data_IF_134497927346
#
_entry.id   IF_134497927346
#
_cell.length_a   1.000
_cell.length_b   1.000
_cell.length_c   1.000
_cell.angle_alpha   90.00
_cell.angle_beta   90.00
_cell.angle_gamma   90.00
#
_symmetry.space_group_name_H-M   'P 1'
#
loop_
_entity.id
_entity.type
_entity.pdbx_description
1 polymer ?
#
# COMPACT_ATOMS: atom_id res chain seq x y z
N UNK A 1 -103.51 -3.16 13.57
CA UNK A 1 -102.40 -2.94 15.01
C UNK A 1 -100.53 -2.62 13.92
N UNK A 2 -100.52 -1.45 14.71
CA UNK A 2 -99.13 -0.94 14.10
C UNK A 2 -97.90 -1.25 14.94
N UNK A 3 -97.02 -1.63 14.43
CA UNK A 3 -95.77 -1.27 14.57
C UNK A 3 -94.19 -1.02 13.66
N UNK A 4 -93.94 0.06 14.14
CA UNK A 4 -92.86 0.95 13.79
C UNK A 4 -91.90 0.35 14.29
N UNK A 5 -90.79 0.34 12.83
CA UNK A 5 -89.29 -0.15 12.62
C UNK A 5 -88.81 1.11 12.93
N UNK A 6 -88.08 1.30 14.14
CA UNK A 6 -87.13 2.55 14.15
C UNK A 6 -85.65 2.15 13.43
N UNK A 7 -85.24 2.53 11.82
CA UNK A 7 -83.65 2.11 11.72
C UNK A 7 -83.26 3.74 12.56
N UNK A 8 -82.22 2.93 13.33
CA UNK A 8 -81.10 3.49 13.95
C UNK A 8 -79.97 3.56 12.33
N UNK A 9 -79.99 4.66 11.83
CA UNK A 9 -78.54 4.90 11.17
C UNK A 9 -77.67 5.05 11.43
N UNK A 10 -76.24 4.20 11.69
CA UNK A 10 -75.09 4.27 12.45
C UNK A 10 -73.92 5.48 11.25
N UNK A 11 -73.47 6.44 11.39
CA UNK A 11 -72.71 7.10 10.69
C UNK A 11 -71.74 6.69 11.12
N UNK A 12 -70.81 6.15 10.57
CA UNK A 12 -69.27 5.94 10.29
C UNK A 12 -68.54 6.65 10.16
N UNK A 13 -68.10 7.55 11.27
CA UNK A 13 -67.12 8.65 10.73
C UNK A 13 -65.78 8.40 10.18
N UNK A 14 -65.19 7.64 9.22
CA UNK A 14 -63.88 7.57 8.32
C UNK A 14 -63.01 8.67 8.26
N UNK A 15 -61.86 8.80 9.93
CA UNK A 15 -61.11 9.48 10.04
C UNK A 15 -59.75 9.49 9.14
N UNK A 16 -59.33 10.18 7.93
CA UNK A 16 -58.37 9.89 7.50
C UNK A 16 -56.85 9.94 8.39
N UNK A 17 -56.79 8.42 8.35
CA UNK A 17 -55.26 8.62 9.22
C UNK A 17 -54.13 9.19 8.02
N UNK A 18 -54.31 10.54 8.12
CA UNK A 18 -53.32 11.21 7.35
C UNK A 18 -51.69 10.80 8.14
N UNK A 19 -51.41 10.02 6.62
CA UNK A 19 -49.72 9.27 7.08
C UNK A 19 -49.14 10.22 7.90
N UNK A 20 -48.38 9.90 8.56
CA UNK A 20 -46.94 10.95 9.02
C UNK A 20 -45.96 10.08 8.41
N UNK A 21 -46.23 9.67 7.65
CA UNK A 21 -45.08 8.42 7.14
C UNK A 21 -43.69 9.45 6.14
N UNK A 22 -44.13 10.84 5.46
CA UNK A 22 -43.10 11.27 5.10
C UNK A 22 -42.16 12.15 6.24
N UNK A 23 -42.55 13.06 7.09
CA UNK A 23 -41.10 13.36 8.07
C UNK A 23 -40.26 12.41 8.33
N UNK A 24 -40.20 11.24 7.88
CA UNK A 24 -38.26 10.38 8.06
C UNK A 24 -38.21 10.00 7.16
N UNK A 25 -37.92 10.84 6.28
CA UNK A 25 -37.40 10.57 4.46
C UNK A 25 -36.78 11.31 4.68
N UNK A 26 -36.42 12.65 5.26
CA UNK A 26 -35.08 13.97 5.35
C UNK A 26 -34.16 12.75 5.70
N UNK A 27 -33.29 12.43 4.71
CA UNK A 27 -31.98 11.96 4.80
C UNK A 27 -31.02 13.04 5.15
N UNK A 28 -30.81 12.96 6.62
CA UNK A 28 -30.09 13.47 7.80
C UNK A 28 -28.52 13.87 7.29
N UNK A 29 -27.93 14.83 6.69
CA UNK A 29 -26.80 15.00 6.00
C UNK A 29 -26.10 15.73 7.67
N UNK A 30 -24.54 15.49 6.93
CA UNK A 30 -23.85 15.80 7.50
C UNK A 30 -22.26 16.50 7.12
N UNK A 31 -21.67 16.65 7.64
CA UNK A 31 -20.26 17.11 6.86
C UNK A 31 -19.29 16.57 7.45
N UNK A 32 -18.19 16.48 6.17
CA UNK A 32 -17.11 15.91 6.26
C UNK A 32 -15.46 17.16 5.95
N UNK A 33 -14.85 17.08 7.05
CA UNK A 33 -13.62 18.51 6.76
C UNK A 33 -12.43 17.59 6.98
N UNK A 34 -11.94 17.63 5.26
CA UNK A 34 -11.07 16.47 5.08
C UNK A 34 -9.46 17.41 4.79
N UNK A 35 -8.38 16.86 5.85
CA UNK A 35 -7.48 17.93 6.06
C UNK A 35 -5.94 16.74 6.25
N UNK A 36 -4.60 17.41 6.03
CA UNK A 36 -3.59 16.23 6.08
C UNK A 36 -3.50 17.06 7.24
N UNK A 37 -2.57 16.12 7.76
CA UNK A 37 -1.42 16.50 9.28
C UNK A 37 -0.75 16.60 9.55
N UNK A 38 -0.27 17.94 9.40
CA UNK A 38 1.47 18.68 9.49
C UNK A 38 2.36 18.56 10.27
N UNK A 39 3.23 18.23 10.52
CA UNK A 39 4.12 17.86 8.72
C UNK A 39 3.68 16.85 8.58
N UNK A 40 3.71 16.41 7.02
CA UNK A 40 3.91 14.77 6.64
C UNK A 40 5.41 14.62 7.17
N UNK A 41 5.51 12.54 7.38
CA UNK A 41 6.76 12.39 8.08
C UNK A 41 7.71 12.93 7.09
N UNK A 42 8.53 13.43 7.72
CA UNK A 42 9.80 13.81 6.44
C UNK A 42 11.31 12.69 6.42
N UNK A 43 11.32 11.83 5.16
CA UNK A 43 12.55 11.33 5.11
C UNK A 43 13.81 11.44 5.60
N UNK A 44 13.88 10.74 6.57
CA UNK A 44 15.28 11.16 7.30
C UNK A 44 16.31 10.02 6.39
N UNK A 45 17.38 11.16 5.52
CA UNK A 45 18.53 10.40 4.77
C UNK A 45 18.29 9.78 3.36
N UNK A 46 17.68 10.49 2.20
CA UNK A 46 17.88 10.58 0.80
C UNK A 46 16.80 11.36 0.33
N UNK A 47 17.13 12.44 -0.42
CA UNK A 47 15.92 13.47 -0.33
C UNK A 47 15.50 13.22 -1.84
N UNK A 48 14.16 11.89 -1.62
CA UNK A 48 12.94 11.88 -2.29
C UNK A 48 12.14 12.90 -2.12
N UNK A 49 11.95 14.10 -2.63
CA UNK A 49 11.23 14.84 -2.65
C UNK A 49 9.65 14.53 -2.01
N UNK A 50 9.10 14.67 -1.46
CA UNK A 50 7.53 14.71 -0.67
C UNK A 50 6.85 15.20 -2.00
N UNK A 51 5.85 14.30 -2.17
CA UNK A 51 4.60 14.81 -3.62
C UNK A 51 3.95 16.01 -2.89
N UNK A 52 3.69 16.60 -3.87
CA UNK A 52 2.95 17.54 -3.66
C UNK A 52 1.47 17.29 -3.26
N UNK A 53 1.01 17.60 -1.48
CA UNK A 53 -0.61 17.05 -0.96
C UNK A 53 -1.79 17.88 -2.22
N UNK A 54 -1.18 18.61 -2.54
CA UNK A 54 -2.31 19.10 -3.65
C UNK A 54 -2.91 18.31 -4.80
N UNK A 55 -2.04 17.38 -5.01
CA UNK A 55 -1.75 16.63 -5.97
C UNK A 55 -2.60 14.95 -5.26
N UNK A 56 -2.64 14.62 -4.66
CA UNK A 56 -2.94 13.51 -3.52
C UNK A 56 -4.54 13.62 -4.14
N UNK A 57 -4.87 11.81 -4.57
CA UNK A 57 -6.51 11.86 -4.97
C UNK A 57 -6.77 11.04 -3.28
N UNK A 58 -7.91 12.23 -3.30
CA UNK A 58 -8.86 11.98 -2.36
C UNK A 58 -10.07 10.85 -2.89
N UNK A 59 -10.46 9.59 -2.25
CA UNK A 59 -11.92 8.82 -2.25
C UNK A 59 -12.23 8.62 -1.08
N UNK A 60 -13.79 9.36 -1.03
CA UNK A 60 -15.06 9.11 -0.23
C UNK A 60 -15.65 7.96 -0.79
N UNK A 61 -16.04 6.96 0.09
CA UNK A 61 -17.26 5.99 -0.23
C UNK A 61 -18.15 5.32 1.17
N UNK A 62 -19.17 5.15 1.05
CA UNK A 62 -19.98 4.48 1.32
C UNK A 62 -19.47 3.14 2.01
N UNK A 63 -20.40 2.57 3.06
CA UNK A 63 -20.29 1.55 3.29
C UNK A 63 -20.94 0.50 2.01
N UNK A 64 -21.14 0.99 1.51
CA UNK A 64 -21.78 0.64 0.05
C UNK A 64 -20.96 0.32 -1.14
N UNK A 65 -19.92 1.02 -1.01
CA UNK A 65 -19.02 1.62 -2.15
C UNK A 65 -19.17 2.53 -3.07
N UNK A 66 -20.42 3.28 -2.73
CA UNK A 66 -21.20 4.51 -3.30
C UNK A 66 -19.72 5.63 -3.02
N UNK A 67 -19.54 6.15 -4.59
CA UNK A 67 -18.60 7.53 -4.43
C UNK A 67 -19.18 8.38 -4.17
N UNK A 68 -18.83 9.41 -3.35
CA UNK A 68 -19.49 10.36 -2.50
C UNK A 68 -18.41 11.76 -3.27
N UNK A 69 -17.15 11.34 -3.55
CA UNK A 69 -16.00 12.15 -4.23
C UNK A 69 -14.77 11.19 -4.50
N UNK A 70 -14.25 11.60 -5.25
CA UNK A 70 -13.22 11.55 -6.42
C UNK A 70 -12.07 12.17 -7.09
N UNK A 71 -11.28 12.47 -6.69
CA UNK A 71 -10.50 13.58 -7.32
C UNK A 71 -9.25 14.33 -6.20
N UNK A 72 -8.44 15.23 -6.67
CA UNK A 72 -7.10 15.87 -6.16
C UNK A 72 -7.52 16.46 -5.02
N UNK A 73 -6.92 16.18 -3.84
CA UNK A 73 -7.14 17.25 -2.47
C UNK A 73 -6.99 19.05 -3.11
N UNK A 74 -6.25 19.27 -3.93
CA UNK A 74 -6.84 20.69 -4.26
C UNK A 74 -8.07 21.31 -4.61
N UNK A 75 -8.96 20.45 -5.21
CA UNK A 75 -10.39 20.14 -5.84
C UNK A 75 -11.46 19.35 -4.47
N UNK A 76 -10.78 19.07 -3.27
CA UNK A 76 -11.78 18.78 -2.46
C UNK A 76 -12.46 20.35 -1.55
N UNK A 77 -13.92 20.00 -1.73
CA UNK A 77 -14.52 21.02 -0.91
C UNK A 77 -14.01 21.03 0.27
N UNK A 78 -14.19 21.99 0.69
CA UNK A 78 -14.10 22.27 2.29
C UNK A 78 -14.99 21.80 3.68
N UNK A 79 -16.19 21.83 2.90
CA UNK A 79 -17.47 21.17 3.38
C UNK A 79 -18.23 20.15 2.53
N UNK A 80 -17.41 18.90 2.93
CA UNK A 80 -18.21 18.10 2.25
C UNK A 80 -19.42 17.37 2.39
N UNK A 81 -20.67 18.02 2.15
CA UNK A 81 -22.19 17.46 2.51
C UNK A 81 -22.24 15.71 1.69
N UNK A 82 -22.46 15.15 3.15
CA UNK A 82 -23.06 13.47 2.44
C UNK A 82 -24.54 13.03 3.52
N UNK A 83 -24.69 11.98 3.77
CA UNK A 83 -25.94 11.37 3.96
C UNK A 83 -25.05 11.07 5.75
N UNK A 84 -25.69 10.82 6.47
CA UNK A 84 -25.37 10.27 8.13
C UNK A 84 -25.43 9.08 7.86
N UNK A 85 -23.33 8.49 8.10
CA UNK A 85 -23.60 7.07 8.36
C UNK A 85 -22.14 6.93 8.21
N UNK A 86 -21.66 5.82 7.44
CA UNK A 86 -20.09 5.33 8.05
C UNK A 86 -19.52 5.38 6.40
N UNK A 87 -18.41 6.45 6.33
CA UNK A 87 -17.60 6.44 5.07
C UNK A 87 -16.00 6.04 5.19
N UNK A 88 -16.08 5.34 4.13
CA UNK A 88 -13.96 5.33 4.34
C UNK A 88 -13.09 6.76 3.06
N UNK A 89 -12.69 7.02 3.68
CA UNK A 89 -11.77 8.42 3.21
C UNK A 89 -10.14 7.90 3.06
N UNK A 90 -10.07 7.79 1.93
CA UNK A 90 -8.55 7.35 1.72
C UNK A 90 -7.57 8.48 0.73
N UNK A 91 -7.31 8.97 0.92
CA UNK A 91 -5.76 9.98 0.27
C UNK A 91 -4.54 8.68 -0.35
N UNK A 92 -4.13 8.76 -1.92
CA UNK A 92 -3.59 8.44 -2.32
C UNK A 92 -2.63 9.09 -3.01
N UNK A 93 -0.88 8.72 -3.42
CA UNK A 93 -0.27 10.16 -4.07
C UNK A 93 0.12 10.06 -5.43
N UNK A 94 -0.22 8.49 -5.66
CA UNK A 94 -0.03 7.78 -7.22
C UNK A 94 -0.77 7.00 -7.44
N UNK A 95 -1.49 6.29 -8.03
CA UNK A 95 -1.82 4.99 -8.58
C UNK A 95 -0.17 3.70 -8.53
N UNK A 96 -0.62 2.54 -7.79
CA UNK A 96 0.86 1.80 -7.74
C UNK A 96 0.38 0.50 -8.31
N UNK A 97 0.23 -0.05 -9.26
CA UNK A 97 -0.38 -1.70 -9.74
C UNK A 97 0.69 -2.43 -10.24
N UNK A 98 2.37 -1.92 -10.31
CA UNK A 98 3.20 -2.68 -10.61
C UNK A 98 4.40 -2.06 -9.89
N UNK A 99 5.45 -3.14 -10.17
CA UNK A 99 6.83 -2.37 -9.55
C UNK A 99 7.34 -1.59 -10.33
N UNK A 100 8.03 -0.30 -9.97
CA UNK A 100 8.22 0.57 -10.84
C UNK A 100 9.73 1.50 -9.90
N UNK A 101 10.59 1.68 -10.30
CA UNK A 101 11.94 2.58 -9.57
C UNK A 101 12.24 4.31 -9.40
N UNK A 102 11.90 4.60 -8.37
CA UNK A 102 11.43 5.73 -7.63
C UNK A 102 10.42 6.28 -8.04
N UNK A 103 9.07 5.08 -7.21
CA UNK A 103 7.84 6.02 -7.53
C UNK A 103 7.40 5.27 -5.79
N UNK A 104 7.55 5.81 -4.97
CA UNK A 104 7.08 5.59 -3.86
C UNK A 104 6.06 6.28 -3.24
N UNK A 105 4.83 4.91 -2.75
CA UNK A 105 3.41 5.61 -2.71
C UNK A 105 3.09 5.72 -1.39
N UNK A 106 2.46 6.99 -1.27
CA UNK A 106 2.19 7.83 0.21
C UNK A 106 0.96 7.86 -0.25
N UNK A 107 0.12 7.27 1.13
CA UNK A 107 -1.55 7.30 1.25
C UNK A 107 -1.59 7.27 3.25
N UNK A 108 -2.91 7.11 3.32
CA UNK A 108 -3.88 6.86 4.62
C UNK A 108 -5.27 6.59 4.59
N UNK A 109 -5.90 5.81 5.05
CA UNK A 109 -7.12 5.26 4.57
C UNK A 109 -7.95 4.87 6.31
N UNK A 110 -9.28 6.17 6.71
CA UNK A 110 -9.44 6.11 7.26
C UNK A 110 -10.95 5.88 7.51
N UNK A 111 -11.75 4.90 8.60
CA UNK A 111 -13.21 4.76 8.76
C UNK A 111 -13.85 6.15 9.50
N UNK A 112 -14.49 6.49 8.89
CA UNK A 112 -15.11 7.87 9.89
C UNK A 112 -16.91 7.59 9.96
N UNK A 113 -17.79 7.93 10.96
CA UNK A 113 -19.13 8.11 11.15
C UNK A 113 -19.48 9.31 11.11
N UNK A 114 -20.40 9.79 10.29
CA UNK A 114 -21.11 10.70 10.14
C UNK A 114 -22.19 10.93 11.07
N UNK A 115 -22.88 11.50 11.93
CA UNK A 115 -24.26 11.58 11.94
C UNK A 115 -24.62 12.71 11.62
N UNK A 116 -26.40 12.91 11.79
CA UNK A 116 -27.17 14.08 11.22
C UNK A 116 -26.60 15.29 11.86
N UNK A 117 -26.88 16.36 11.00
CA UNK A 117 -25.95 17.72 11.57
C UNK A 117 -24.95 17.85 11.98
N UNK A 118 -24.08 16.96 12.13
CA UNK A 118 -22.87 16.86 12.62
C UNK A 118 -21.30 17.26 11.55
N UNK A 119 -20.70 18.40 12.03
CA UNK A 119 -19.08 18.17 11.22
C UNK A 119 -17.86 17.19 11.73
N UNK A 120 -17.88 16.60 11.03
CA UNK A 120 -16.69 15.79 11.75
C UNK A 120 -15.47 15.74 10.63
N UNK A 121 -14.04 16.32 11.42
CA UNK A 121 -12.70 16.52 11.27
C UNK A 121 -12.25 15.07 10.43
N UNK A 122 -11.87 15.03 9.61
CA UNK A 122 -10.63 14.02 9.26
C UNK A 122 -9.65 14.07 8.55
N UNK A 123 -8.13 14.11 9.80
CA UNK A 123 -7.13 14.38 9.70
C UNK A 123 -6.25 13.34 9.13
N UNK A 124 -6.04 13.20 7.98
CA UNK A 124 -5.45 12.41 7.11
C UNK A 124 -3.58 12.58 7.29
N UNK A 125 -3.23 10.92 7.68
CA UNK A 125 -1.80 11.18 8.36
C UNK A 125 -0.76 9.76 7.46
N UNK A 126 -0.66 10.40 5.98
CA UNK A 126 -0.16 9.78 4.77
C UNK A 126 1.21 8.96 5.41
N UNK A 127 1.55 8.01 5.39
CA UNK A 127 2.37 7.14 5.33
C UNK A 127 3.13 6.47 4.13
N UNK A 128 3.75 6.27 3.88
CA UNK A 128 4.32 5.18 2.45
C UNK A 128 3.51 4.21 2.60
N UNK A 129 2.76 3.55 1.64
CA UNK A 129 2.31 1.97 1.23
C UNK A 129 2.82 1.10 0.71
N UNK A 130 3.82 1.85 0.30
CA UNK A 130 4.47 0.27 -0.97
C UNK A 130 6.16 -0.26 -0.18
N UNK A 131 6.90 -0.91 -0.88
CA UNK A 131 7.75 -1.19 -0.02
C UNK A 131 9.14 -0.91 -1.10
N UNK A 132 10.29 -0.68 -0.65
CA UNK A 132 11.17 -0.70 -1.67
C UNK A 132 12.56 -1.56 -1.66
N UNK A 133 13.35 -2.12 -2.72
CA UNK A 133 14.35 -2.93 -2.83
C UNK A 133 15.42 -1.82 -3.64
N UNK A 134 16.65 -1.75 -3.23
CA UNK A 134 18.05 -1.11 -3.25
C UNK A 134 18.65 -2.27 -3.58
N UNK A 135 19.39 -2.77 -4.74
CA UNK A 135 20.37 -3.26 -4.87
C UNK A 135 21.62 -3.02 -5.23
N UNK A 136 22.61 -3.21 -4.74
CA UNK A 136 23.93 -2.52 -5.07
C UNK A 136 24.90 -3.33 -5.28
N UNK A 137 25.16 -3.48 -6.70
CA UNK A 137 26.02 -4.77 -7.68
C UNK A 137 27.47 -4.39 -7.44
N UNK A 138 28.62 -5.00 -6.42
CA UNK A 138 29.64 -5.10 -5.97
C UNK A 138 30.07 -5.40 -7.37
N UNK A 139 31.41 -4.63 -7.52
CA UNK A 139 32.56 -5.40 -8.80
C UNK A 139 33.37 -7.00 -8.98
N UNK A 140 33.13 -7.66 -7.45
CA UNK A 140 33.33 -8.97 -7.70
C UNK A 140 32.11 -9.63 -8.28
N UNK A 141 30.64 -9.41 -8.00
CA UNK A 141 29.89 -9.98 -8.53
C UNK A 141 29.70 -9.70 -10.09
N UNK A 142 30.17 -8.29 -10.33
CA UNK A 142 29.48 -7.77 -11.80
C UNK A 142 30.55 -8.88 -12.68
N UNK A 143 32.06 -8.70 -12.29
CA UNK A 143 33.36 -9.78 -13.18
C UNK A 143 33.08 -11.20 -13.36
N UNK A 144 32.51 -11.89 -11.84
CA UNK A 144 31.97 -13.49 -11.67
C UNK A 144 31.16 -13.49 -13.17
N UNK A 145 29.82 -12.55 -12.75
CA UNK A 145 28.79 -12.99 -13.88
C UNK A 145 28.82 -11.71 -14.95
N UNK A 146 29.27 -11.91 -15.85
CA UNK A 146 29.31 -10.76 -16.48
C UNK A 146 28.48 -10.75 -17.57
N UNK A 147 27.70 -11.76 -18.17
CA UNK A 147 26.51 -12.19 -18.81
C UNK A 147 25.43 -12.11 -18.51
N UNK A 148 25.38 -12.39 -16.77
CA UNK A 148 24.07 -12.44 -16.14
C UNK A 148 23.23 -11.03 -16.40
N UNK A 149 21.64 -10.81 -16.09
CA UNK A 149 21.28 -9.97 -15.98
C UNK A 149 20.39 -10.43 -14.97
N UNK A 150 19.95 -9.39 -13.80
CA UNK A 150 19.50 -9.44 -12.49
C UNK A 150 17.70 -9.27 -13.01
N UNK A 151 17.08 -9.95 -12.29
CA UNK A 151 15.36 -9.47 -11.90
C UNK A 151 15.06 -9.35 -10.79
N UNK A 152 14.14 -8.51 -10.30
CA UNK A 152 13.12 -8.03 -9.10
C UNK A 152 11.92 -8.59 -9.52
N UNK A 153 11.25 -9.75 -8.78
CA UNK A 153 10.06 -9.95 -9.35
C UNK A 153 9.17 -9.74 -7.87
N UNK A 154 7.44 -9.97 -7.76
CA UNK A 154 6.45 -9.81 -6.71
C UNK A 154 5.20 -10.66 -7.50
N UNK A 155 4.38 -10.53 -6.82
CA UNK A 155 3.15 -11.24 -7.21
C UNK A 155 2.71 -10.04 -7.98
N UNK A 156 2.64 -8.66 -8.46
CA UNK A 156 2.21 -7.62 -8.98
C UNK A 156 2.98 -7.59 -10.75
N UNK A 157 4.19 -8.01 -10.71
CA UNK A 157 5.15 -8.70 -11.88
C UNK A 157 6.84 -8.03 -11.08
N UNK A 158 7.50 -8.04 -12.31
CA UNK A 158 9.09 -7.86 -12.39
C UNK A 158 8.99 -6.70 -13.15
N UNK A 159 10.66 -6.22 -12.94
CA UNK A 159 11.88 -5.14 -13.26
C UNK A 159 13.11 -6.13 -13.99
N UNK A 160 13.36 -5.77 -14.44
CA UNK A 160 14.97 -5.97 -15.01
C UNK A 160 15.51 -4.68 -14.13
N UNK A 161 17.24 -5.47 -13.65
CA UNK A 161 17.84 -4.67 -13.03
C UNK A 161 19.11 -4.90 -13.27
N UNK A 162 19.64 -3.73 -14.15
CA UNK A 162 21.10 -3.65 -14.89
C UNK A 162 21.65 -3.51 -13.70
N UNK A 163 23.14 -4.10 -14.18
CA UNK A 163 24.24 -4.33 -12.88
C UNK A 163 24.40 -2.58 -12.78
N UNK A 164 24.55 -1.08 -13.40
CA UNK A 164 24.19 -0.23 -12.75
C UNK A 164 23.15 0.35 -11.96
N UNK A 165 22.17 -0.23 -12.66
CA UNK A 165 21.02 0.91 -11.59
C UNK A 165 21.40 0.99 -10.38
N UNK A 166 21.28 2.13 -9.78
CA UNK A 166 21.35 2.50 -8.53
C UNK A 166 19.90 3.03 -7.65
N UNK A 167 18.99 2.93 -8.39
CA UNK A 167 17.16 3.41 -7.79
C UNK A 167 17.37 2.28 -7.26
N UNK A 168 15.99 2.87 -6.41
CA UNK A 168 15.30 2.15 -5.28
C UNK A 168 14.04 1.35 -6.32
N UNK A 169 13.56 -0.04 -6.31
CA UNK A 169 12.93 -0.21 -6.87
C UNK A 169 11.76 -0.57 -5.76
N UNK A 170 10.35 -0.02 -6.32
CA UNK A 170 9.36 -0.23 -5.54
C UNK A 170 8.50 -0.95 -5.73
N UNK A 171 7.49 -1.82 -4.68
CA UNK A 171 6.77 -2.85 -4.78
C UNK A 171 5.55 -2.75 -3.86
N UNK A 172 4.40 -3.45 -4.11
CA UNK A 172 3.15 -3.73 -3.09
C UNK A 172 3.97 -4.58 -2.02
N UNK A 173 3.05 -4.23 -0.72
CA UNK A 173 4.05 -4.89 0.36
C UNK A 173 3.66 -7.21 0.10
N UNK A 174 4.94 -7.62 0.51
CA UNK A 174 4.90 -9.07 0.42
C UNK A 174 6.37 -9.47 -0.10
N UNK A 175 6.49 -10.61 -0.74
CA UNK A 175 7.34 -11.43 -1.27
C UNK A 175 8.28 -10.60 -2.30
N UNK A 176 9.29 -10.15 -2.16
CA UNK A 176 10.23 -9.76 -3.56
C UNK A 176 11.59 -10.95 -3.27
N UNK A 177 11.44 -10.87 -4.97
CA UNK A 177 12.91 -12.36 -5.15
C UNK A 177 13.59 -11.36 -5.88
N UNK A 178 14.33 -11.66 -5.53
CA UNK A 178 15.94 -11.25 -6.98
C UNK A 178 16.33 -12.84 -7.40
N UNK A 179 16.81 -12.77 -9.11
CA UNK A 179 17.02 -13.58 -9.77
C UNK A 179 17.38 -13.22 -10.23
N UNK A 180 19.01 -14.36 -10.99
CA UNK A 180 20.16 -13.89 -11.58
C UNK A 180 19.85 -14.70 -12.94
N UNK A 181 19.46 -14.49 -14.04
CA UNK A 181 19.67 -14.66 -15.72
C UNK A 181 20.82 -15.36 -16.38
N UNK A 182 21.92 -16.25 -16.13
CA UNK A 182 22.86 -16.58 -17.03
C UNK A 182 22.50 -17.24 -18.60
N UNK A 183 22.75 -16.76 -19.20
CA UNK A 183 22.36 -17.44 -21.00
C UNK A 183 21.11 -18.28 -20.96
N UNK A 184 19.74 -17.68 -20.52
CA UNK A 184 18.61 -18.08 -20.28
C UNK A 184 18.34 -19.14 -19.24
N UNK A 185 19.17 -18.84 -18.35
CA UNK A 185 18.93 -20.06 -17.20
C UNK A 185 18.52 -19.07 -15.75
N UNK A 186 17.67 -18.78 -15.42
CA UNK A 186 17.41 -18.38 -13.93
C UNK A 186 17.11 -18.86 -12.91
N UNK A 187 18.27 -18.39 -12.08
CA UNK A 187 18.36 -18.94 -10.59
C UNK A 187 17.86 -17.78 -9.71
N UNK A 188 16.92 -18.60 -8.61
CA UNK A 188 16.90 -17.52 -7.38
C UNK A 188 17.94 -17.12 -6.58
N UNK A 189 18.42 -15.80 -6.41
CA UNK A 189 19.54 -15.11 -5.12
C UNK A 189 19.34 -15.77 -4.21
N UNK A 190 18.24 -14.91 -3.66
CA UNK A 190 17.01 -14.64 -2.13
C UNK A 190 15.81 -14.50 -3.09
N UNK A 191 14.56 -14.46 -1.55
CA UNK A 191 13.58 -13.86 -1.53
C UNK A 191 13.09 -13.15 0.13
N UNK A 192 12.63 -12.16 -0.23
CA UNK A 192 12.47 -11.36 0.86
C UNK A 192 11.33 -11.20 1.17
N UNK A 193 10.22 -11.48 2.07
CA UNK A 193 8.83 -10.42 2.40
C UNK A 193 9.32 -9.22 3.12
N UNK A 194 8.77 -8.21 2.48
CA UNK A 194 8.62 -6.89 2.79
C UNK A 194 7.16 -6.26 3.26
N UNK A 195 7.31 -5.24 4.04
CA UNK A 195 6.13 -4.62 4.75
C UNK A 195 6.37 -3.14 4.30
N UNK A 196 5.25 -2.65 4.23
CA UNK A 196 5.03 -1.57 3.93
C UNK A 196 6.04 -0.44 4.61
N UNK A 197 6.56 0.78 3.76
CA UNK A 197 7.41 2.00 4.50
C UNK A 197 8.86 1.44 4.97
N UNK A 198 9.17 -0.26 4.79
CA UNK A 198 10.66 -1.00 4.51
C UNK A 198 10.92 -0.56 3.03
N UNK A 199 12.40 0.21 3.65
CA UNK A 199 13.62 0.65 2.12
C UNK A 199 14.59 -0.68 2.81
N UNK A 200 14.70 -1.56 2.06
CA UNK A 200 15.99 -2.93 2.16
C UNK A 200 16.96 -2.17 1.51
N UNK A 201 18.24 -2.30 1.72
CA UNK A 201 19.32 -2.09 0.29
C UNK A 201 19.90 -3.41 1.23
N UNK A 202 20.48 -3.80 -0.67
CA UNK A 202 20.87 -5.02 -0.52
C UNK A 202 22.68 -4.69 -1.04
N UNK A 203 23.81 -5.05 -0.86
CA UNK A 203 24.69 -5.56 -1.64
C UNK A 203 24.95 -6.71 -2.25
N UNK A 204 25.33 -7.25 -2.89
CA UNK A 204 25.54 -8.38 -3.80
C UNK A 204 27.01 -8.29 -4.00
N UNK A 205 27.66 -9.51 -3.73
CA UNK A 205 28.82 -9.60 -3.60
C UNK A 205 29.75 -10.98 -4.41
N UNK A 206 30.18 -11.28 -5.29
CA UNK A 206 30.84 -12.38 -4.98
C UNK A 206 31.62 -12.91 -4.01
N UNK A 207 31.83 -14.02 -3.82
CA UNK A 207 32.85 -14.47 -2.59
C UNK A 207 33.58 -15.62 -3.73
N UNK A 208 35.31 -15.10 -4.24
CA UNK A 208 36.21 -16.43 -4.67
C UNK A 208 36.67 -17.19 -3.80
N UNK A 209 36.08 -18.32 -3.73
CA UNK A 209 36.79 -19.55 -2.96
C UNK A 209 37.48 -19.92 -3.52
N UNK A 210 38.68 -20.82 -2.73
CA UNK A 210 39.11 -21.49 -3.92
C UNK A 210 38.86 -23.13 -4.26
N UNK A 211 37.62 -23.04 -4.17
CA UNK A 211 37.24 -24.83 -4.19
C UNK A 211 35.32 -24.12 -4.82
N UNK A 212 34.84 -23.07 -4.44
CA UNK A 212 33.62 -22.69 -5.06
C UNK A 212 33.35 -21.18 -5.29
N UNK A 213 32.81 -20.87 -6.16
CA UNK A 213 32.29 -19.36 -6.17
C UNK A 213 30.79 -19.38 -5.34
N UNK A 214 31.00 -18.85 -4.39
CA UNK A 214 29.45 -18.19 -3.42
C UNK A 214 29.33 -17.34 -4.29
N UNK A 215 27.90 -16.67 -3.68
CA UNK A 215 27.41 -15.37 -3.87
C UNK A 215 27.00 -14.71 -2.24
N UNK A 216 27.62 -13.85 -1.92
CA UNK A 216 27.45 -12.95 -0.62
C UNK A 216 26.49 -11.87 -0.82
N UNK A 217 25.78 -12.36 0.54
CA UNK A 217 24.72 -11.00 0.57
C UNK A 217 25.16 -10.29 1.24
N UNK A 218 25.18 -8.60 1.82
CA UNK A 218 25.56 -7.79 2.42
C UNK A 218 24.43 -7.40 2.36
N UNK A 219 23.56 -6.84 3.73
CA UNK A 219 22.49 -6.17 3.90
C UNK A 219 23.07 -4.84 5.18
N UNK A 220 22.70 -3.95 4.22
CA UNK A 220 22.97 -2.81 4.65
C UNK A 220 22.22 -1.89 5.20
N UNK A 221 22.15 -2.22 6.59
CA UNK A 221 21.06 -2.30 8.07
C UNK A 221 21.17 -0.83 8.04
N UNK A 222 22.03 0.41 7.62
CA UNK A 222 22.34 1.68 7.71
C UNK A 222 20.63 2.26 7.47
N UNK A 223 19.99 1.99 6.03
CA UNK A 223 18.92 2.41 5.43
C UNK A 223 17.88 1.75 5.31
N UNK A 224 17.43 1.42 6.84
CA UNK A 224 16.15 0.87 7.05
C UNK A 224 15.20 1.75 7.38
N UNK A 225 14.53 2.58 6.74
CA UNK A 225 13.39 3.56 6.85
C UNK A 225 12.19 3.13 7.55
N UNK A 226 12.48 2.90 8.67
CA UNK A 226 11.78 3.05 9.33
C UNK A 226 11.21 4.01 10.29
N UNK A 227 10.27 4.83 10.26
CA UNK A 227 9.84 6.05 10.35
C UNK A 227 8.95 5.43 11.99
N UNK A 228 9.19 5.39 13.11
CA UNK A 228 8.37 5.33 14.24
C UNK A 228 9.36 3.85 14.86
N UNK A 229 10.21 4.42 15.82
CA UNK A 229 10.53 3.51 17.29
C UNK A 229 12.11 2.56 16.50
N UNK A 230 12.97 3.13 15.95
CA UNK A 230 14.19 2.73 17.11
C UNK A 230 14.30 3.06 18.30
N UNK A 231 14.25 1.82 18.92
CA UNK A 231 14.56 1.52 20.66
C UNK A 231 16.55 1.55 20.46
N UNK A 232 17.04 2.12 20.98
CA UNK A 232 18.54 1.91 20.78
C UNK A 232 18.75 0.71 22.24
N UNK A 233 19.19 -0.31 21.90
CA UNK A 233 19.63 -1.35 22.18
C UNK A 233 18.65 -2.81 22.40
N UNK A 234 17.94 -2.97 20.99
CA UNK A 234 17.38 -4.10 20.75
C UNK A 234 18.29 -4.93 19.80
N UNK A 235 18.94 -6.11 20.77
CA UNK A 235 19.32 -7.19 20.09
C UNK A 235 18.77 -7.67 18.97
N UNK A 236 18.88 -7.63 17.60
CA UNK A 236 18.91 -7.96 16.87
C UNK A 236 19.05 -7.68 15.22
N UNK A 237 19.94 -6.81 15.00
CA UNK A 237 20.80 -6.72 13.12
C UNK A 237 21.86 -7.86 13.67
N UNK A 238 21.43 -9.51 13.19
CA UNK A 238 21.82 -10.36 12.66
C UNK A 238 22.41 -10.14 11.33
N UNK A 239 23.88 -9.97 11.66
CA UNK A 239 24.55 -10.27 10.22
C UNK A 239 24.13 -11.11 9.39
N UNK A 240 23.33 -11.20 8.42
CA UNK A 240 22.41 -12.45 7.78
C UNK A 240 23.77 -12.40 6.21
N UNK A 241 25.10 -13.11 6.74
CA UNK A 241 25.75 -13.60 5.66
C UNK A 241 25.19 -14.53 5.49
N UNK A 242 24.39 -15.11 4.32
CA UNK A 242 23.79 -16.43 4.00
C UNK A 242 25.23 -16.45 2.34
N UNK A 243 26.07 -17.26 2.92
CA UNK A 243 26.39 -17.98 1.30
C UNK A 243 25.44 -18.81 0.86
N UNK A 244 25.89 -18.51 -0.29
CA UNK A 244 24.56 -19.56 -1.68
C UNK A 244 25.76 -20.16 -2.20
N UNK A 245 26.15 -21.83 -1.73
CA UNK A 245 27.06 -22.43 -2.72
C UNK A 245 26.42 -22.80 -3.95
N UNK A 246 26.31 -21.51 -5.05
CA UNK A 246 26.23 -22.23 -6.35
C UNK A 246 26.58 -23.33 -7.10
N UNK A 247 28.07 -23.50 -6.56
CA UNK A 247 28.04 -25.17 -6.98
C UNK A 247 27.57 -26.08 -6.72
N UNK A 248 26.88 -26.49 -5.92
CA UNK A 248 25.55 -27.20 -5.57
C UNK A 248 24.33 -27.14 -6.28
N UNK A 249 24.03 -26.36 -6.56
CA UNK A 249 22.70 -26.07 -7.42
C UNK A 249 22.98 -26.50 -8.66
N UNK A 250 24.34 -26.43 -9.44
CA UNK A 250 24.71 -26.65 -10.93
C UNK A 250 24.64 -28.22 -10.74
N UNK A 251 24.97 -28.74 -9.45
CA UNK A 251 25.32 -30.46 -9.35
C UNK A 251 23.55 -31.32 -9.40
N UNK A 252 22.78 -30.42 -8.92
CA UNK A 252 21.15 -30.91 -8.67
C UNK A 252 20.63 -31.05 -9.80
N UNK A 253 21.08 -30.03 -11.19
CA UNK A 253 20.56 -29.80 -12.19
C UNK A 253 21.07 -30.86 -13.13
N UNK A 254 22.26 -30.87 -13.25
CA UNK A 254 22.66 -32.15 -14.23
C UNK A 254 22.64 -33.33 -14.29
N UNK A 255 21.87 -33.89 -12.96
CA UNK A 255 21.92 -35.42 -12.39
C UNK A 255 20.22 -35.50 -12.57
N UNK A 256 19.34 -34.85 -13.31
CA UNK A 256 18.00 -35.27 -13.99
C UNK A 256 17.67 -34.78 -15.60
N UNK A 257 18.86 -35.24 -16.15
CA UNK A 257 19.16 -35.46 -17.59
C UNK A 257 19.91 -36.91 -18.06
N UNK A 258 19.59 -37.91 -17.21
CA UNK A 258 20.01 -38.99 -18.11
C UNK A 258 18.83 -40.32 -17.58
#
# INVERSE_FOLDING_TARGET
MKTFLRMAALATLLLPAASCQDYFRQSRTGTLLISFRDPLPTPTRAAQALPDVGSFRITVTDATGKVYYDGPYERTPDELTVPAGTYTVSAVSAAFDAPAYDTPQWGDTQVVSVAADADVAVELSCSQLNCGLRLVVDDSFRKTFSGGTLYLSSAEGGLEHPYGEERTAFFLPGAVTVELDEGGYRQTLFSRTLEARQVLSIRLCASVGPKSGGIRLQLDTARTWLTEQFTPGGAGAGDITQAYDVATARTRAGEKGV
#
